data_IF_011765541411
#
_entry.id   IF_011765541411
#
_cell.length_a   1.000
_cell.length_b   1.000
_cell.length_c   1.000
_cell.angle_alpha   90.00
_cell.angle_beta   90.00
_cell.angle_gamma   90.00
#
_symmetry.space_group_name_H-M   'P 1'
#
loop_
_entity.id
_entity.type
_entity.pdbx_description
1 polymer ?
#
# COMPACT_ATOMS: atom_id res chain seq x y z
N UNK A 1 15.33 32.10 -10.33
CA UNK A 1 15.85 30.28 -9.67
C UNK A 1 15.54 30.12 -8.46
N UNK A 2 16.45 31.46 -7.64
CA UNK A 2 16.49 30.99 -6.13
C UNK A 2 14.99 31.03 -5.64
N UNK A 3 14.27 31.73 -6.21
CA UNK A 3 12.91 32.29 -5.60
C UNK A 3 11.90 31.34 -5.26
N UNK A 4 12.28 30.22 -6.74
CA UNK A 4 11.54 29.15 -7.24
C UNK A 4 12.08 27.74 -6.52
N UNK A 5 13.25 27.72 -5.99
CA UNK A 5 13.76 26.73 -5.13
C UNK A 5 13.40 26.84 -3.69
N UNK A 6 13.29 27.82 -3.08
CA UNK A 6 12.61 27.97 -1.95
C UNK A 6 11.13 27.84 -1.69
N UNK A 7 10.33 27.86 -2.59
CA UNK A 7 8.69 27.74 -3.40
C UNK A 7 9.18 26.22 -2.84
N UNK A 8 9.86 25.51 -4.17
CA UNK A 8 9.74 24.23 -4.05
C UNK A 8 10.16 23.34 -2.91
N UNK A 9 11.22 23.86 -2.09
CA UNK A 9 11.33 23.41 -0.83
C UNK A 9 10.06 23.88 0.30
N UNK A 10 9.55 24.64 0.04
CA UNK A 10 8.54 24.84 1.08
C UNK A 10 7.45 23.89 0.64
N UNK A 11 7.25 24.05 -0.62
CA UNK A 11 6.06 22.94 -1.00
C UNK A 11 6.57 21.09 -0.49
N UNK A 12 7.43 20.95 -0.71
CA UNK A 12 8.34 19.71 -0.09
C UNK A 12 8.14 19.38 1.22
N UNK A 13 7.65 20.84 2.22
CA UNK A 13 7.77 20.06 3.50
C UNK A 13 5.61 20.40 3.58
N UNK A 14 4.91 20.42 2.88
CA UNK A 14 4.12 21.06 3.17
C UNK A 14 3.11 19.15 2.22
N UNK A 15 2.47 18.52 3.63
CA UNK A 15 2.12 17.17 3.13
C UNK A 15 0.49 17.23 3.51
N UNK A 16 -0.42 16.38 3.16
CA UNK A 16 -1.85 16.24 3.15
C UNK A 16 -1.67 16.09 4.62
N UNK A 17 -3.09 16.29 5.37
CA UNK A 17 -3.56 16.06 6.33
C UNK A 17 -3.09 14.34 6.49
N UNK A 18 -2.20 13.88 8.04
CA UNK A 18 -1.93 12.47 7.69
C UNK A 18 -3.23 11.91 8.11
N UNK A 19 -3.61 10.99 7.73
CA UNK A 19 -5.11 9.92 7.65
C UNK A 19 -5.05 9.69 9.55
N UNK A 20 -3.40 9.54 10.34
CA UNK A 20 -3.50 9.29 11.93
C UNK A 20 -4.49 10.86 12.04
N UNK A 21 -4.61 11.84 11.90
CA UNK A 21 -5.23 12.80 12.81
C UNK A 21 -6.82 12.61 12.01
N UNK A 22 -7.31 11.02 11.31
CA UNK A 22 -8.35 11.60 10.79
C UNK A 22 -8.98 9.97 11.53
N UNK A 23 -8.19 9.18 12.47
CA UNK A 23 -8.47 8.20 12.66
C UNK A 23 -9.69 8.12 13.96
N UNK A 24 -10.93 7.40 14.22
CA UNK A 24 -11.27 6.97 15.14
C UNK A 24 -10.90 6.34 16.51
N UNK A 25 -11.07 6.19 17.97
CA UNK A 25 -10.14 6.01 18.64
C UNK A 25 -10.39 4.51 18.64
N UNK A 26 -11.48 3.24 18.49
CA UNK A 26 -11.44 2.20 17.66
C UNK A 26 -10.42 1.97 16.65
N UNK A 27 -10.22 2.64 15.51
CA UNK A 27 -9.65 2.25 14.69
C UNK A 27 -8.19 2.95 14.66
N UNK A 28 -7.89 3.46 15.59
CA UNK A 28 -6.48 3.37 16.17
C UNK A 28 -6.08 2.75 17.23
N UNK A 29 -7.01 2.08 18.25
CA UNK A 29 -6.98 0.82 18.88
C UNK A 29 -6.60 -0.37 17.95
N UNK A 30 -7.21 -0.71 17.10
CA UNK A 30 -7.05 -1.85 16.25
C UNK A 30 -5.57 -1.71 15.45
N UNK A 31 -5.11 -0.45 14.51
CA UNK A 31 -3.94 -0.25 14.44
C UNK A 31 -2.70 -0.45 14.89
N UNK A 32 -3.12 -0.26 16.62
CA UNK A 32 -1.87 -0.19 17.49
C UNK A 32 -2.04 -2.18 17.69
N UNK A 33 -3.35 -2.78 17.75
CA UNK A 33 -3.27 -4.14 18.20
C UNK A 33 -2.59 -4.94 17.23
N UNK A 34 -2.95 -4.39 15.96
CA UNK A 34 -2.24 -5.39 14.53
C UNK A 34 -0.94 -5.15 14.25
N UNK A 35 -0.20 -4.32 14.98
CA UNK A 35 1.53 -4.23 15.12
C UNK A 35 1.47 -5.25 16.30
N UNK A 36 1.64 -5.30 16.71
CA UNK A 36 1.35 -6.58 18.22
C UNK A 36 1.18 -8.03 17.38
N UNK A 37 0.45 -8.13 16.92
CA UNK A 37 -0.25 -9.19 16.02
C UNK A 37 0.41 -9.90 14.77
N UNK A 38 0.97 -8.48 14.12
CA UNK A 38 2.27 -8.86 12.76
C UNK A 38 3.30 -9.43 13.51
N UNK A 39 3.54 -8.39 14.68
CA UNK A 39 4.94 -9.00 15.60
C UNK A 39 4.85 -10.47 16.06
N UNK A 40 3.84 -10.51 16.95
CA UNK A 40 3.26 -12.19 17.30
C UNK A 40 3.40 -12.95 16.29
N UNK A 41 2.84 -12.95 15.39
CA UNK A 41 2.63 -13.62 13.70
C UNK A 41 4.10 -13.59 13.35
N UNK A 42 4.67 -12.88 12.86
CA UNK A 42 5.96 -12.70 12.35
C UNK A 42 7.08 -13.67 13.32
N UNK A 43 7.19 -13.47 14.36
CA UNK A 43 7.76 -14.47 15.60
C UNK A 43 7.54 -16.05 15.63
N UNK A 44 6.04 -16.11 15.27
CA UNK A 44 5.78 -17.53 14.81
C UNK A 44 5.88 -18.02 13.94
N UNK A 45 5.72 -17.76 12.70
CA UNK A 45 6.40 -17.54 11.68
C UNK A 45 8.23 -18.31 11.25
N UNK A 46 8.67 -17.29 12.28
CA UNK A 46 9.87 -17.14 12.31
C UNK A 46 10.56 -18.65 12.97
N UNK A 47 9.56 -18.87 14.31
CA UNK A 47 9.59 -20.19 15.01
C UNK A 47 9.44 -21.41 14.09
N UNK A 48 8.62 -21.27 12.85
CA UNK A 48 7.97 -22.61 11.91
C UNK A 48 9.35 -22.56 11.11
N UNK A 49 10.19 -21.45 10.67
CA UNK A 49 10.52 -21.92 9.62
C UNK A 49 12.08 -22.45 10.23
N UNK A 50 12.73 -22.05 11.48
CA UNK A 50 13.24 -22.82 12.36
C UNK A 50 13.22 -24.40 12.41
N UNK A 51 11.97 -24.63 12.77
CA UNK A 51 11.46 -26.41 13.46
C UNK A 51 11.38 -26.72 11.55
N UNK A 52 11.01 -25.88 10.69
CA UNK A 52 11.12 -26.42 9.37
C UNK A 52 12.79 -27.21 8.84
N UNK A 53 13.40 -26.40 9.22
CA UNK A 53 14.76 -26.15 8.80
C UNK A 53 15.56 -27.69 10.04
N UNK A 54 15.09 -27.02 10.79
CA UNK A 54 15.44 -28.62 11.86
C UNK A 54 15.35 -30.39 11.08
N UNK A 55 13.63 -29.77 10.87
CA UNK A 55 13.54 -31.23 10.49
C UNK A 55 14.05 -31.51 9.37
N UNK A 56 14.79 -31.12 8.51
CA UNK A 56 15.31 -31.21 7.21
C UNK A 56 17.09 -31.78 7.61
N UNK A 57 17.02 -31.49 9.05
CA UNK A 57 18.34 -31.90 9.37
C UNK A 57 18.42 -32.51 10.12
N UNK A 58 17.03 -33.29 10.63
CA UNK A 58 17.71 -34.54 11.57
C UNK A 58 15.44 -34.51 11.50
N UNK A 59 15.08 -35.83 11.22
CA UNK A 59 13.86 -35.79 10.97
C UNK A 59 13.24 -35.78 12.22
N UNK A 60 12.51 -34.79 12.74
CA UNK A 60 11.24 -35.20 14.08
C UNK A 60 10.52 -37.01 14.58
N UNK A 61 10.37 -37.04 15.69
CA UNK A 61 9.81 -37.81 15.99
C UNK A 61 8.13 -37.63 15.75
N UNK A 62 7.14 -38.32 15.64
CA UNK A 62 5.54 -38.06 15.49
C UNK A 62 4.85 -37.27 16.65
N UNK A 63 5.22 -37.06 17.38
CA UNK A 63 4.92 -36.33 18.33
C UNK A 63 5.55 -34.55 18.03
N UNK A 64 6.91 -34.38 17.61
CA UNK A 64 7.73 -33.48 17.02
C UNK A 64 6.37 -32.42 16.21
N UNK A 65 5.93 -33.60 15.09
CA UNK A 65 5.63 -33.26 14.20
C UNK A 65 3.56 -32.62 14.16
N UNK A 66 3.07 -32.91 15.26
CA UNK A 66 1.85 -33.01 15.95
C UNK A 66 1.86 -31.62 16.41
N UNK A 67 2.81 -31.16 17.00
CA UNK A 67 3.41 -29.78 17.46
C UNK A 67 3.22 -28.93 16.93
N UNK A 68 4.55 -28.94 15.55
CA UNK A 68 4.43 -28.54 14.35
C UNK A 68 3.30 -28.22 13.55
N UNK A 69 2.37 -29.08 13.40
CA UNK A 69 0.70 -28.89 12.77
C UNK A 69 0.20 -27.65 13.92
N UNK A 70 -0.51 -27.96 14.83
CA UNK A 70 -0.97 -26.88 16.24
C UNK A 70 0.05 -25.27 15.93
N UNK A 71 1.09 -25.75 15.78
CA UNK A 71 2.13 -24.38 15.69
C UNK A 71 1.62 -23.59 14.03
N UNK A 72 1.62 -24.21 13.10
CA UNK A 72 0.60 -23.87 11.89
C UNK A 72 -0.73 -23.43 12.12
N UNK A 73 -1.25 -24.01 12.32
CA UNK A 73 -2.90 -23.54 12.85
C UNK A 73 -3.04 -22.91 12.91
N UNK A 74 -2.24 -22.34 14.53
CA UNK A 74 -2.34 -21.07 15.05
C UNK A 74 -1.61 -19.97 14.45
N UNK A 75 -0.73 -20.46 13.60
CA UNK A 75 -0.30 -18.81 12.88
C UNK A 75 -1.10 -18.32 11.48
N UNK A 76 -1.94 -19.21 11.07
CA UNK A 76 -3.08 -19.35 10.05
C UNK A 76 -3.92 -18.30 10.86
N UNK A 77 -4.59 -19.04 11.93
CA UNK A 77 -5.80 -18.49 12.66
C UNK A 77 -5.81 -17.34 13.20
N UNK A 78 -4.75 -16.94 13.97
CA UNK A 78 -4.47 -15.50 14.67
C UNK A 78 -5.02 -14.30 13.95
N UNK A 79 -4.51 -14.26 12.31
CA UNK A 79 -4.33 -13.44 11.72
C UNK A 79 -5.79 -13.31 10.76
N UNK A 80 -6.34 -14.72 10.53
CA UNK A 80 -7.67 -14.59 10.05
C UNK A 80 -8.99 -14.26 11.06
N UNK A 81 -8.43 -14.50 12.38
CA UNK A 81 -9.70 -13.94 13.10
C UNK A 81 -9.81 -12.61 13.41
N UNK A 82 -7.93 -11.82 13.16
CA UNK A 82 -7.81 -10.42 13.30
C UNK A 82 -8.60 -9.59 11.84
N UNK A 83 -8.29 -10.46 10.73
CA UNK A 83 -8.94 -9.63 9.57
C UNK A 83 -10.02 -9.35 9.29
N UNK A 84 -10.95 -10.56 10.02
CA UNK A 84 -12.37 -10.22 10.04
C UNK A 84 -13.07 -9.53 11.27
N UNK A 85 -12.18 -9.03 12.28
CA UNK A 85 -12.55 -8.05 13.15
C UNK A 85 -12.47 -6.80 12.39
N UNK A 86 -11.21 -6.36 11.62
CA UNK A 86 -10.76 -5.33 10.62
C UNK A 86 -11.68 -4.34 9.74
N UNK A 87 -12.20 -5.76 8.59
CA UNK A 87 -13.53 -5.59 8.42
C UNK A 87 -14.83 -5.05 8.76
N UNK A 88 -15.24 -6.00 10.38
CA UNK A 88 -16.00 -5.38 10.75
C UNK A 88 -16.27 -3.80 11.41
N UNK A 89 -15.16 -3.64 11.85
CA UNK A 89 -14.39 -2.22 11.84
C UNK A 89 -14.58 -1.11 10.82
N UNK A 90 -14.36 -1.26 9.86
CA UNK A 90 -14.44 -0.72 8.34
C UNK A 90 -15.48 -0.75 7.95
N UNK A 91 -16.59 -1.78 8.51
CA UNK A 91 -17.93 -1.41 7.93
C UNK A 91 -18.50 -0.43 8.78
N UNK A 92 -18.39 -0.58 10.61
CA UNK A 92 -18.73 0.24 11.53
C UNK A 92 -18.28 1.93 10.48
N UNK A 93 -17.12 1.47 10.34
CA UNK A 93 -16.60 2.71 9.58
C UNK A 93 -17.29 3.79 8.85
N UNK A 94 -17.42 2.81 7.70
CA UNK A 94 -18.58 3.31 6.27
C UNK A 94 -19.97 3.49 6.96
N UNK A 95 -20.12 2.94 7.34
CA UNK A 95 -21.82 3.53 8.67
C UNK A 95 -21.91 5.12 9.07
N UNK A 96 -20.85 5.48 9.32
CA UNK A 96 -20.51 6.45 10.21
C UNK A 96 -19.94 7.79 9.46
N UNK A 97 -19.69 7.13 7.97
CA UNK A 97 -18.83 8.05 7.48
C UNK A 97 -19.31 9.51 6.71
N UNK A 98 -20.48 9.06 6.47
CA UNK A 98 -21.44 10.40 5.92
C UNK A 98 -20.91 11.52 7.34
N UNK A 99 -21.30 11.61 8.04
CA UNK A 99 -21.10 12.38 9.10
C UNK A 99 -19.52 12.91 9.40
N UNK A 100 -18.32 11.82 9.26
CA UNK A 100 -17.15 12.16 9.29
C UNK A 100 -16.46 12.73 8.83
N UNK A 101 -17.22 12.33 7.17
CA UNK A 101 -16.60 12.94 5.75
C UNK A 101 -16.36 14.45 5.89
N UNK A 102 -17.81 15.23 6.34
CA UNK A 102 -18.17 16.52 6.71
C UNK A 102 -17.03 17.06 7.60
N UNK A 103 -16.86 16.87 9.19
CA UNK A 103 -15.55 17.01 9.58
C UNK A 103 -14.34 17.18 8.98
N UNK A 104 -13.56 16.05 8.86
CA UNK A 104 -12.59 15.71 8.11
C UNK A 104 -12.46 17.06 6.58
N UNK A 105 -13.79 17.33 6.25
CA UNK A 105 -13.64 18.20 5.10
C UNK A 105 -12.89 19.82 5.88
N UNK A 106 -13.92 19.82 7.00
CA UNK A 106 -13.20 20.93 7.65
C UNK A 106 -12.12 21.29 8.37
N UNK A 107 -11.41 20.14 8.70
CA UNK A 107 -10.43 20.02 9.36
C UNK A 107 -9.50 19.90 8.52
N UNK A 108 -9.23 19.48 6.90
CA UNK A 108 -9.01 19.89 5.67
C UNK A 108 -8.88 21.40 5.02
N UNK A 109 -9.62 21.62 4.93
CA UNK A 109 -9.90 22.87 4.80
C UNK A 109 -9.14 23.57 5.34
N UNK A 110 -9.02 23.72 7.02
CA UNK A 110 -8.24 24.64 7.64
C UNK A 110 -6.58 24.75 7.80
N UNK A 111 -6.46 23.47 7.32
CA UNK A 111 -5.27 22.81 7.21
C UNK A 111 -4.41 23.41 6.09
N UNK A 112 -5.10 23.13 5.06
CA UNK A 112 -4.68 23.86 3.55
C UNK A 112 -4.82 25.28 3.68
N UNK A 113 -5.38 25.95 4.35
CA UNK A 113 -5.81 26.91 4.10
C UNK A 113 -4.42 27.48 5.00
N UNK A 114 -4.10 27.39 5.98
CA UNK A 114 -2.81 27.44 7.13
C UNK A 114 -1.38 27.59 5.91
N UNK A 115 -1.30 26.37 4.87
CA UNK A 115 -0.65 25.84 3.81
C UNK A 115 -0.91 27.00 2.82
N UNK A 116 -1.50 27.45 2.44
CA UNK A 116 -2.24 28.53 1.40
C UNK A 116 -1.45 29.76 1.80
N UNK A 117 -1.79 30.26 2.84
CA UNK A 117 -1.26 31.33 3.28
C UNK A 117 0.27 31.82 3.71
N UNK A 118 0.85 30.50 3.78
CA UNK A 118 2.17 30.97 3.72
C UNK A 118 3.18 30.52 2.00
N UNK A 119 1.75 30.46 0.84
CA UNK A 119 2.24 30.46 -0.34
C UNK A 119 1.91 31.83 -0.94
N UNK A 120 1.00 32.47 -0.18
CA UNK A 120 0.44 33.99 -0.86
C UNK A 120 2.34 34.83 -0.99
N UNK A 121 3.01 34.42 0.26
CA UNK A 121 4.24 35.61 -0.26
C UNK A 121 4.64 35.75 -1.26
N UNK A 122 4.80 34.43 -2.02
CA UNK A 122 5.37 34.38 -3.51
C UNK A 122 4.65 35.18 -4.54
N UNK A 123 5.71 35.46 -5.80
CA UNK A 123 5.69 36.25 -6.49
C UNK A 123 4.27 35.61 -7.77
N UNK A 124 3.30 35.52 -8.28
CA UNK A 124 1.77 35.18 -8.92
C UNK A 124 3.05 34.45 -10.15
N UNK A 125 3.67 35.01 -10.87
CA UNK A 125 5.13 34.68 -11.85
C UNK A 125 5.97 32.93 -11.28
N UNK A 126 6.05 33.40 -10.00
CA UNK A 126 7.34 32.11 -9.20
C UNK A 126 6.06 31.15 -9.03
N UNK A 127 5.06 31.18 -8.61
CA UNK A 127 3.68 30.30 -8.78
C UNK A 127 3.22 29.93 -9.47
N UNK A 128 2.90 30.34 -10.87
CA UNK A 128 2.32 29.58 -12.17
C UNK A 128 4.25 28.81 -12.76
N UNK A 129 5.21 29.40 -12.79
CA UNK A 129 6.68 28.42 -13.30
C UNK A 129 6.61 27.48 -12.07
N UNK A 130 6.39 27.84 -10.96
CA UNK A 130 6.37 25.83 -9.97
C UNK A 130 5.29 24.69 -10.21
N UNK A 131 4.12 25.39 -10.48
CA UNK A 131 3.07 25.17 -11.25
C UNK A 131 3.26 23.84 -12.21
N UNK A 132 3.63 24.82 -13.22
CA UNK A 132 4.38 24.21 -14.67
C UNK A 132 5.16 23.08 -14.63
N UNK A 133 6.11 23.12 -14.10
CA UNK A 133 7.13 22.32 -13.45
C UNK A 133 6.77 20.84 -12.69
N UNK A 134 5.91 20.85 -11.63
CA UNK A 134 5.12 20.27 -11.14
C UNK A 134 4.15 19.14 -12.00
N UNK A 135 3.60 19.84 -12.86
CA UNK A 135 2.49 19.36 -13.99
C UNK A 135 3.24 18.46 -14.82
N UNK A 136 4.47 18.99 -15.07
CA UNK A 136 5.62 18.33 -16.04
C UNK A 136 5.62 17.22 -15.34
N UNK A 137 6.49 17.78 -14.32
CA UNK A 137 6.68 15.93 -13.81
C UNK A 137 5.86 15.03 -13.10
N UNK A 138 4.67 15.56 -12.66
CA UNK A 138 3.39 14.49 -12.79
C UNK A 138 3.07 13.63 -13.85
N UNK A 139 3.11 14.71 -15.52
CA UNK A 139 2.97 13.95 -16.54
C UNK A 139 4.39 12.93 -17.03
N UNK A 140 5.50 12.84 -16.73
CA UNK A 140 6.14 12.30 -17.23
C UNK A 140 6.16 10.94 -16.38
N UNK A 141 5.66 11.46 -14.49
CA UNK A 141 5.67 10.09 -14.21
C UNK A 141 4.37 9.47 -14.36
N UNK A 142 3.41 9.42 -14.65
CA UNK A 142 2.15 9.08 -14.91
C UNK A 142 2.58 8.20 -16.66
N UNK A 143 3.12 8.97 -17.41
CA UNK A 143 3.07 8.61 -18.56
C UNK A 143 4.94 6.76 -18.16
N UNK A 144 5.58 7.31 -17.44
CA UNK A 144 6.22 6.00 -17.06
C UNK A 144 5.70 4.90 -16.43
N UNK A 145 4.28 4.96 -15.74
CA UNK A 145 3.56 3.86 -15.24
C UNK A 145 2.72 3.08 -16.24
N UNK A 146 2.08 4.45 -17.34
CA UNK A 146 1.51 4.18 -18.12
C UNK A 146 2.22 2.79 -19.51
N UNK A 147 3.62 3.13 -19.66
CA UNK A 147 4.27 2.49 -20.68
C UNK A 147 4.83 1.32 -19.69
N UNK A 148 4.99 1.04 -18.41
CA UNK A 148 5.36 -0.48 -17.95
C UNK A 148 4.25 -1.04 -17.73
N UNK A 149 2.89 -0.78 -17.73
CA UNK A 149 1.77 -1.45 -17.43
C UNK A 149 0.66 -1.56 -18.51
N UNK A 150 0.65 -0.38 -19.55
CA UNK A 150 -0.51 -0.51 -20.15
C UNK A 150 -1.80 0.00 -19.87
N UNK A 151 -2.91 0.49 -20.43
CA UNK A 151 -4.41 1.05 -19.59
C UNK A 151 -4.80 0.27 -18.52
N UNK A 152 -5.40 0.63 -17.61
CA UNK A 152 -6.20 0.18 -16.32
C UNK A 152 -6.77 -1.07 -16.91
N UNK A 153 -7.48 -1.29 -18.23
CA UNK A 153 -7.91 -2.42 -18.47
C UNK A 153 -7.32 -3.77 -18.49
N UNK A 154 -6.05 -3.46 -18.79
CA UNK A 154 -5.10 -4.83 -18.40
C UNK A 154 -4.84 -5.47 -17.15
N UNK A 155 -5.06 -4.61 -16.26
CA UNK A 155 -4.94 -4.79 -14.81
C UNK A 155 -6.01 -5.52 -14.19
N UNK A 156 -6.84 -5.38 -14.51
CA UNK A 156 -8.12 -6.40 -14.39
C UNK A 156 -8.50 -7.62 -14.87
N UNK A 157 -7.78 -7.91 -15.88
CA UNK A 157 -7.80 -8.94 -16.52
C UNK A 157 -6.44 -9.96 -15.82
N UNK A 158 -5.79 -9.34 -15.92
CA UNK A 158 -4.66 -9.93 -15.26
C UNK A 158 -4.74 -10.63 -13.43
N UNK A 159 -5.48 -9.38 -13.03
CA UNK A 159 -5.79 -9.63 -11.78
C UNK A 159 -6.77 -11.02 -11.60
N UNK A 160 -8.05 -11.28 -12.80
CA UNK A 160 -8.67 -11.97 -12.98
C UNK A 160 -7.60 -13.45 -13.20
N UNK A 161 -6.91 -13.53 -14.12
CA UNK A 161 -6.21 -14.66 -14.44
C UNK A 161 -5.49 -15.33 -13.02
N UNK A 162 -5.01 -14.16 -12.47
CA UNK A 162 -3.99 -14.77 -11.42
C UNK A 162 -4.70 -15.30 -10.39
N UNK A 163 -6.25 -14.54 -9.85
CA UNK A 163 -6.97 -15.64 -9.37
C UNK A 163 -8.00 -16.69 -9.52
N UNK A 164 -8.49 -16.59 -11.24
CA UNK A 164 -8.67 -18.16 -11.94
C UNK A 164 -7.51 -19.08 -11.82
N UNK A 165 -6.07 -18.90 -11.72
CA UNK A 165 -5.24 -19.56 -11.69
C UNK A 165 -5.32 -20.31 -10.54
N UNK A 166 -5.24 -19.46 -9.31
CA UNK A 166 -4.83 -19.80 -8.19
C UNK A 166 -5.96 -20.67 -7.80
N UNK A 167 -7.33 -20.79 -7.62
CA UNK A 167 -8.39 -21.45 -7.41
C UNK A 167 -8.23 -22.49 -8.43
N UNK A 168 -8.12 -22.49 -9.55
CA UNK A 168 -7.88 -23.82 -9.95
C UNK A 168 -7.25 -24.44 -9.37
N UNK A 169 -5.78 -23.95 -9.29
CA UNK A 169 -4.70 -25.07 -8.66
C UNK A 169 -5.10 -25.79 -7.07
N UNK A 170 -5.68 -24.69 -6.28
CA UNK A 170 -6.38 -25.42 -5.25
C UNK A 170 -7.41 -26.53 -5.28
N UNK A 171 -7.91 -26.37 -6.49
CA UNK A 171 -9.41 -27.14 -6.82
C UNK A 171 -8.76 -28.36 -7.51
N UNK A 172 -7.53 -28.41 -8.17
CA UNK A 172 -7.47 -29.56 -8.94
C UNK A 172 -6.18 -30.42 -8.35
N UNK A 173 -5.97 -30.30 -6.84
CA UNK A 173 -4.87 -30.95 -5.92
C UNK A 173 -3.90 -31.55 -6.29
N UNK A 174 -2.93 -30.38 -7.37
CA UNK A 174 -1.88 -30.14 -7.73
C UNK A 174 -0.84 -30.39 -6.52
N UNK A 175 0.05 -31.39 -6.27
CA UNK A 175 1.12 -31.18 -5.04
C UNK A 175 1.72 -30.09 -4.98
N UNK A 176 1.88 -29.17 -3.64
CA UNK A 176 2.47 -27.96 -3.75
C UNK A 176 3.92 -27.67 -4.50
N UNK A 177 3.91 -26.35 -4.48
CA UNK A 177 5.51 -25.71 -4.78
C UNK A 177 6.70 -26.62 -4.10
N UNK A 178 7.34 -27.75 -4.46
CA UNK A 178 8.59 -27.49 -3.89
C UNK A 178 9.38 -26.59 -4.68
N UNK A 179 10.43 -25.94 -3.70
CA UNK A 179 11.34 -24.97 -4.16
C UNK A 179 12.43 -25.95 -5.15
N UNK A 180 12.41 -26.79 -5.97
CA UNK A 180 13.35 -27.84 -6.33
C UNK A 180 13.81 -27.57 -7.41
N UNK A 181 14.28 -26.33 -8.10
CA UNK A 181 15.20 -26.39 -9.22
C UNK A 181 15.38 -27.31 -10.29
N UNK A 182 14.99 -27.66 -9.83
CA UNK A 182 15.59 -29.62 -10.64
C UNK A 182 14.07 -30.33 -11.07
N UNK A 183 13.01 -30.51 -10.30
CA UNK A 183 12.06 -31.64 -10.75
C UNK A 183 10.18 -30.84 -10.27
N UNK A 184 10.58 -29.80 -10.51
CA UNK A 184 9.24 -28.93 -10.65
C UNK A 184 8.78 -28.41 -12.03
N UNK A 185 7.33 -28.83 -12.58
CA UNK A 185 6.50 -28.54 -13.68
C UNK A 185 7.17 -27.30 -14.47
N UNK A 186 7.36 -27.34 -15.69
CA UNK A 186 8.50 -26.20 -16.33
C UNK A 186 7.29 -24.99 -16.08
N UNK A 187 5.73 -25.12 -16.30
CA UNK A 187 4.72 -24.29 -16.52
C UNK A 187 4.60 -23.93 -14.67
N UNK A 188 4.58 -24.17 -13.74
CA UNK A 188 4.52 -23.73 -12.57
C UNK A 188 5.37 -22.45 -12.39
N UNK A 189 6.84 -22.64 -12.59
CA UNK A 189 7.70 -22.08 -12.52
C UNK A 189 7.82 -20.95 -12.89
N UNK A 190 7.15 -21.08 -14.44
CA UNK A 190 7.50 -19.96 -15.48
C UNK A 190 5.55 -18.76 -14.87
N UNK A 191 5.09 -20.22 -14.16
CA UNK A 191 3.77 -19.09 -13.76
C UNK A 191 3.99 -17.95 -12.28
N UNK A 192 5.21 -18.72 -11.30
CA UNK A 192 5.60 -18.71 -10.03
C UNK A 192 6.35 -16.89 -10.61
N UNK A 193 7.46 -17.37 -11.12
CA UNK A 193 8.19 -15.89 -12.07
C UNK A 193 7.43 -15.01 -12.76
N UNK A 194 6.34 -15.35 -13.32
CA UNK A 194 5.52 -14.74 -14.02
C UNK A 194 4.86 -13.59 -12.71
N UNK A 195 4.13 -14.21 -11.95
CA UNK A 195 3.14 -13.58 -11.02
C UNK A 195 4.60 -12.67 -9.63
N UNK A 196 5.32 -13.26 -9.49
CA UNK A 196 6.27 -12.62 -8.73
C UNK A 196 6.96 -11.22 -9.61
N UNK A 197 7.09 -11.12 -10.75
CA UNK A 197 7.57 -9.77 -11.70
C UNK A 197 6.10 -8.86 -11.47
N UNK A 198 5.32 -9.37 -11.99
CA UNK A 198 3.95 -8.60 -12.18
C UNK A 198 3.71 -8.14 -10.74
N UNK A 199 3.87 -8.81 -9.86
CA UNK A 199 4.01 -8.00 -8.37
C UNK A 199 4.79 -7.34 -8.05
N UNK A 200 6.22 -7.39 -8.38
CA UNK A 200 7.51 -6.07 -8.89
C UNK A 200 6.85 -4.92 -9.17
N UNK A 201 5.88 -5.02 -10.32
CA UNK A 201 5.65 -4.21 -11.60
C UNK A 201 4.47 -3.28 -10.32
N UNK A 202 3.91 -4.29 -10.05
CA UNK A 202 2.33 -3.35 -8.84
C UNK A 202 2.73 -2.77 -7.76
N UNK A 203 3.55 -3.28 -7.17
CA UNK A 203 4.70 -2.12 -6.17
C UNK A 203 5.59 -1.36 -6.18
N UNK A 204 6.28 -1.21 -7.52
CA UNK A 204 6.79 0.16 -8.12
C UNK A 204 6.21 0.69 -8.60
N UNK A 205 4.89 0.49 -9.26
CA UNK A 205 3.99 1.65 -9.34
C UNK A 205 3.31 2.18 -8.96
N UNK A 206 2.59 1.63 -7.28
CA UNK A 206 2.37 1.84 -5.99
C UNK A 206 2.82 3.21 -5.47
N UNK A 207 4.55 2.95 -5.31
CA UNK A 207 5.30 3.67 -4.79
C UNK A 207 5.38 5.03 -5.91
N UNK A 208 5.70 4.86 -7.41
CA UNK A 208 5.60 6.13 -8.12
C UNK A 208 4.31 7.28 -8.45
N UNK A 209 2.91 6.19 -7.89
CA UNK A 209 1.81 7.03 -7.64
C UNK A 209 1.33 7.27 -7.14
N UNK A 210 2.16 7.44 -5.42
CA UNK A 210 2.01 8.13 -4.45
C UNK A 210 2.89 8.98 -4.28
N UNK A 211 3.97 8.98 -4.89
CA UNK A 211 4.81 10.34 -5.65
C UNK A 211 3.87 11.14 -6.74
N UNK A 212 2.99 10.89 -7.33
CA UNK A 212 2.14 11.87 -8.27
C UNK A 212 0.93 12.63 -7.30
N UNK A 213 0.65 11.75 -6.34
CA UNK A 213 -0.56 12.12 -5.91
C UNK A 213 -0.44 13.42 -5.06
N UNK A 214 1.14 13.08 -4.08
CA UNK A 214 1.96 14.51 -3.31
C UNK A 214 2.25 15.58 -4.24
N UNK A 215 2.51 15.14 -5.37
CA UNK A 215 2.57 16.65 -6.77
C UNK A 215 1.52 17.24 -7.11
N UNK A 216 0.36 16.46 -7.19
CA UNK A 216 -1.35 16.82 -7.31
C UNK A 216 -1.46 17.64 -6.12
N UNK A 217 -1.58 17.06 -5.14
CA UNK A 217 -1.75 18.07 -3.69
C UNK A 217 -0.86 19.26 -3.84
N UNK A 218 0.37 19.55 -4.28
CA UNK A 218 1.33 20.89 -4.23
C UNK A 218 1.01 21.51 -5.42
N UNK A 219 0.23 20.98 -6.52
CA UNK A 219 -0.47 22.05 -7.33
C UNK A 219 -1.77 22.05 -6.96
N UNK A 220 -2.55 21.69 -6.55
CA UNK A 220 -3.85 21.80 -5.66
C UNK A 220 -3.70 23.41 -5.13
N UNK A 221 -2.57 22.92 -4.12
CA UNK A 221 -2.50 24.57 -2.94
C UNK A 221 -1.80 25.26 -3.53
N UNK A 222 -1.01 25.52 -4.98
CA UNK A 222 -0.94 26.85 -5.40
C UNK A 222 -1.61 27.41 -6.10
N UNK A 223 -2.56 26.46 -6.94
CA UNK A 223 -3.84 26.79 -7.48
C UNK A 223 -4.81 28.05 -6.65
N UNK A 224 -5.25 27.41 -5.47
CA UNK A 224 -5.66 28.33 -4.34
C UNK A 224 -4.96 29.56 -4.09
N UNK A 225 -3.57 29.62 -4.20
CA UNK A 225 -3.22 30.74 -3.74
C UNK A 225 -2.76 31.33 -5.07
N UNK A 226 -2.66 31.09 -5.96
CA UNK A 226 -3.32 31.93 -7.40
C UNK A 226 -4.78 32.54 -7.38
N UNK A 227 -5.86 32.30 -7.00
CA UNK A 227 -7.06 32.28 -6.79
C UNK A 227 -7.13 33.36 -5.90
N UNK A 228 -6.49 33.43 -5.33
CA UNK A 228 -6.43 34.62 -3.57
C UNK A 228 -5.63 35.60 -4.18
N UNK A 229 -4.85 35.23 -4.96
CA UNK A 229 -4.04 37.12 -5.66
C UNK A 229 -4.57 37.08 -6.11
N UNK A 230 -5.52 36.97 -6.75
CA UNK A 230 -6.72 37.33 -8.09
C UNK A 230 -7.83 38.81 -7.43
#
# INVERSE_FOLDING_TARGET
MQEIKSLLEQLNQLEPLPAKNRETYLESLTRRGYKYMIAITGVLFLILVILAIWHKVSPFTDQGREIAKWFALLTIFIPAIYIIIDIGIGLVSIFKFKSRSFDWLILEIDHDKKAIESLIKYKKETLLEAQDWLQLKCSRLSSRISTFIGNSDKYAVFSLIGLGWSVWKELSKVPSISFSLSNGDIVQTLLLYGTAFLTGIALGSMVINYQIQRYKYQIELIEFALKQKN
#
